data_IF_866337498654
#
_entry.id   IF_866337498654
#
_cell.length_a   1.000
_cell.length_b   1.000
_cell.length_c   1.000
_cell.angle_alpha   90.00
_cell.angle_beta   90.00
_cell.angle_gamma   90.00
#
_symmetry.space_group_name_H-M   'P 1'
#
loop_
_entity.id
_entity.type
_entity.pdbx_description
1 polymer ?
#
# COMPACT_ATOMS: atom_id res chain seq x y z
N UNK A 1 -27.03 6.27 18.41
CA UNK A 1 -26.38 4.98 18.15
C UNK A 1 -24.97 4.96 18.36
N UNK A 2 -24.62 4.70 19.47
CA UNK A 2 -23.22 4.88 19.85
C UNK A 2 -22.39 3.92 18.89
N UNK A 3 -20.99 4.15 18.63
CA UNK A 3 -20.25 3.56 17.64
C UNK A 3 -19.80 2.19 18.16
N UNK A 4 -19.70 1.26 17.65
CA UNK A 4 -19.40 -0.30 18.41
C UNK A 4 -18.03 -0.19 18.52
N UNK A 5 -17.43 -0.54 19.62
CA UNK A 5 -16.05 -0.71 20.37
C UNK A 5 -15.09 -1.54 19.20
N UNK A 6 -14.16 -1.07 18.67
CA UNK A 6 -13.13 -2.05 18.29
C UNK A 6 -12.77 -3.07 18.89
N UNK A 7 -12.90 -4.11 17.94
CA UNK A 7 -12.26 -5.09 18.44
C UNK A 7 -10.85 -5.86 18.75
N UNK A 8 -11.15 -6.17 19.73
CA UNK A 8 -9.55 -6.50 20.74
C UNK A 8 -9.18 -7.78 20.70
N UNK A 9 -7.96 -8.22 20.80
CA UNK A 9 -7.49 -9.61 20.35
C UNK A 9 -5.90 -9.83 20.83
N UNK A 10 -5.61 -10.94 22.02
CA UNK A 10 -4.17 -11.18 22.37
C UNK A 10 -3.46 -11.71 21.80
N UNK A 11 -2.52 -11.50 20.88
CA UNK A 11 -1.48 -12.21 20.05
C UNK A 11 -0.07 -12.45 20.86
N UNK A 12 0.11 -13.55 20.89
CA UNK A 12 1.71 -13.82 21.35
C UNK A 12 2.30 -14.11 20.66
N UNK A 13 3.58 -13.38 21.03
CA UNK A 13 4.56 -13.57 19.85
C UNK A 13 6.18 -13.54 20.25
N UNK A 14 6.43 -14.54 19.46
CA UNK A 14 7.91 -14.56 20.26
C UNK A 14 8.72 -13.65 20.67
N UNK A 15 9.52 -13.90 21.48
CA UNK A 15 10.35 -12.65 22.06
C UNK A 15 11.36 -12.01 21.10
N UNK A 16 11.76 -12.73 20.18
CA UNK A 16 13.11 -11.63 19.07
C UNK A 16 11.35 -11.01 17.91
N UNK A 17 11.04 -11.03 18.07
CA UNK A 17 9.25 -10.31 16.98
C UNK A 17 9.29 -9.20 17.83
N UNK A 18 8.47 -8.96 19.36
CA UNK A 18 8.64 -8.08 20.16
C UNK A 18 9.73 -6.97 20.35
N UNK A 19 10.98 -7.80 20.44
CA UNK A 19 12.12 -6.85 20.24
C UNK A 19 12.39 -5.97 18.76
N UNK A 20 12.07 -6.37 17.62
CA UNK A 20 12.04 -5.94 16.61
C UNK A 20 11.34 -5.00 16.25
N UNK A 21 9.91 -5.01 16.70
CA UNK A 21 9.03 -4.44 16.39
C UNK A 21 9.11 -3.02 17.46
N UNK A 22 9.57 -3.30 18.84
CA UNK A 22 10.15 -2.10 19.63
C UNK A 22 10.81 -1.24 19.00
N UNK A 23 11.67 -1.72 18.36
CA UNK A 23 13.07 -1.13 17.80
C UNK A 23 12.45 -0.72 16.78
N UNK A 24 11.39 -1.05 15.49
CA UNK A 24 11.31 -0.41 14.32
C UNK A 24 10.21 0.91 14.89
N UNK A 25 8.94 0.92 15.96
CA UNK A 25 8.06 1.82 16.30
C UNK A 25 8.41 3.08 16.33
N UNK A 26 9.69 3.51 15.90
CA UNK A 26 10.13 4.38 15.84
C UNK A 26 9.06 6.05 16.69
N UNK A 27 8.56 6.99 16.66
CA UNK A 27 7.59 7.94 17.15
C UNK A 27 6.51 7.08 16.97
N UNK A 28 6.22 5.76 16.34
CA UNK A 28 4.56 5.60 16.91
C UNK A 28 4.53 4.83 17.96
N UNK A 29 3.27 4.38 18.81
CA UNK A 29 2.88 3.28 19.51
C UNK A 29 3.33 2.10 19.04
N UNK A 30 3.74 1.08 19.57
CA UNK A 30 3.85 -0.19 19.27
C UNK A 30 2.46 -1.14 18.75
N UNK A 31 1.39 -0.49 19.19
CA UNK A 31 -0.03 -0.78 18.56
C UNK A 31 -0.38 -0.44 17.01
N UNK A 32 -0.08 1.23 17.25
CA UNK A 32 0.10 2.05 15.83
C UNK A 32 0.98 1.05 14.58
N UNK A 33 2.05 1.19 15.01
CA UNK A 33 3.29 0.18 14.40
C UNK A 33 2.78 -1.36 13.70
N UNK A 34 2.15 -1.78 14.36
CA UNK A 34 1.67 -3.14 14.53
C UNK A 34 0.57 -3.28 12.93
N UNK A 35 -0.56 -2.54 13.62
CA UNK A 35 -1.60 -2.02 12.72
C UNK A 35 -0.61 -1.80 11.10
N UNK A 36 -0.14 -0.59 10.68
CA UNK A 36 0.23 -0.08 9.96
C UNK A 36 0.77 -1.39 8.99
N UNK A 37 1.96 -2.55 9.79
CA UNK A 37 2.42 -3.64 8.99
C UNK A 37 1.20 -4.12 8.47
N UNK A 38 0.32 -4.70 9.54
CA UNK A 38 -0.49 -5.90 9.17
C UNK A 38 -1.32 -5.27 7.91
N UNK A 39 -1.96 -3.87 7.91
CA UNK A 39 -2.74 -3.17 6.59
C UNK A 39 -1.36 -3.29 5.27
N UNK A 40 -0.72 -2.73 5.52
CA UNK A 40 0.66 -3.34 4.21
C UNK A 40 0.47 -4.38 3.92
N UNK A 41 0.97 -5.73 5.06
CA UNK A 41 1.05 -6.37 4.30
C UNK A 41 -0.14 -7.28 4.35
N UNK A 42 -1.78 -6.89 4.55
CA UNK A 42 -2.75 -7.41 3.88
C UNK A 42 -3.18 -6.58 2.72
N UNK A 43 -2.52 -5.56 1.92
CA UNK A 43 -3.14 -4.95 1.03
C UNK A 43 -2.96 -5.85 -0.01
N UNK A 44 -3.65 -5.78 -0.79
CA UNK A 44 -3.97 -6.19 -2.42
C UNK A 44 -2.46 -5.11 -3.13
N UNK A 45 -1.24 -6.44 -3.73
CA UNK A 45 -0.77 -5.43 -4.37
C UNK A 45 -1.48 -4.70 -5.23
N UNK A 46 -0.81 -3.10 -5.20
CA UNK A 46 -1.26 -1.50 -5.62
C UNK A 46 -1.28 -1.86 -7.22
N UNK A 47 -0.56 -2.28 -7.53
CA UNK A 47 -0.60 -2.75 -9.32
C UNK A 47 -0.93 -3.72 -9.21
N UNK A 48 -1.60 -4.71 -9.01
CA UNK A 48 -2.32 -5.58 -9.24
C UNK A 48 -4.14 -4.93 -9.09
N UNK A 49 -4.18 -3.96 -8.47
CA UNK A 49 -5.61 -3.26 -8.24
C UNK A 49 -5.67 -2.45 -9.43
N UNK A 50 -4.40 -1.34 -10.06
CA UNK A 50 -4.12 -0.56 -10.94
C UNK A 50 -5.25 -1.39 -12.22
N UNK A 51 -4.24 -2.73 -12.82
CA UNK A 51 -3.98 -3.43 -13.57
C UNK A 51 -6.18 -3.77 -13.38
N UNK A 52 -6.38 -4.15 -12.66
CA UNK A 52 -7.88 -4.51 -12.28
C UNK A 52 -8.64 -3.45 -12.63
N UNK A 53 -8.70 -2.11 -12.42
CA UNK A 53 -9.46 -1.06 -12.40
C UNK A 53 -8.95 -0.65 -14.15
N UNK A 54 -8.00 -1.12 -14.59
CA UNK A 54 -7.31 -0.78 -15.97
C UNK A 54 -7.68 -1.39 -17.24
N UNK A 55 -8.37 -2.78 -16.66
CA UNK A 55 -8.59 -3.84 -17.77
C UNK A 55 -9.78 -3.39 -18.62
N UNK A 56 -11.22 -3.43 -18.23
CA UNK A 56 -12.18 -2.66 -18.86
C UNK A 56 -12.06 -1.70 -19.84
N UNK A 57 -11.27 -0.57 -19.47
CA UNK A 57 -10.57 0.20 -20.14
C UNK A 57 -9.68 -0.02 -21.32
N UNK A 58 -8.69 -0.82 -21.15
CA UNK A 58 -7.56 -1.60 -22.17
C UNK A 58 -8.37 -2.43 -23.05
N UNK A 59 -9.35 -3.18 -22.76
CA UNK A 59 -10.42 -4.09 -23.32
C UNK A 59 -10.55 -3.69 -24.40
N UNK A 60 -11.36 -2.36 -24.80
CA UNK A 60 -11.52 -1.12 -25.76
C UNK A 60 -11.00 -0.70 -26.85
N UNK A 61 -9.37 -0.82 -26.51
CA UNK A 61 -8.40 -0.10 -27.02
C UNK A 61 -7.75 -1.43 -28.39
N UNK A 62 -7.12 -0.88 -29.28
CA UNK A 62 -6.23 -1.78 -29.99
C UNK A 62 -4.76 -1.58 -29.62
N UNK A 63 -4.39 -2.56 -29.86
CA UNK A 63 -3.08 -2.69 -29.59
C UNK A 63 -2.03 -1.86 -29.63
N UNK A 64 -1.71 -0.95 -30.76
CA UNK A 64 -0.91 0.48 -30.74
C UNK A 64 -1.58 1.06 -29.82
N UNK A 65 -2.76 1.57 -29.40
CA UNK A 65 -3.41 2.24 -28.17
C UNK A 65 -2.89 1.82 -26.70
N UNK A 66 -3.59 0.28 -26.74
CA UNK A 66 -2.39 -0.22 -25.43
C UNK A 66 -1.07 -0.13 -25.11
N UNK A 67 -0.58 0.27 -25.96
CA UNK A 67 1.23 0.22 -26.09
C UNK A 67 1.79 1.42 -26.19
N UNK A 68 1.05 2.30 -26.41
CA UNK A 68 0.90 4.08 -26.27
C UNK A 68 0.52 4.38 -24.74
N UNK A 69 -0.76 4.02 -24.54
CA UNK A 69 -0.96 4.17 -23.27
C UNK A 69 -0.27 3.67 -21.76
N UNK A 70 0.52 2.10 -22.17
CA UNK A 70 1.54 1.91 -21.08
C UNK A 70 2.63 3.14 -21.29
N UNK A 71 3.36 3.19 -22.42
CA UNK A 71 4.12 4.14 -22.58
C UNK A 71 3.97 5.32 -21.48
N UNK A 72 3.09 5.85 -22.08
CA UNK A 72 2.59 7.18 -21.32
C UNK A 72 2.54 7.09 -20.10
N UNK A 73 2.08 6.08 -19.39
CA UNK A 73 1.96 5.73 -17.41
C UNK A 73 3.34 5.50 -16.89
N UNK A 74 4.18 5.08 -17.53
CA UNK A 74 5.06 4.48 -17.33
C UNK A 74 6.43 5.63 -17.33
N UNK A 75 6.06 6.90 -18.10
CA UNK A 75 6.52 8.43 -17.80
C UNK A 75 6.02 9.23 -17.31
N UNK A 76 4.95 9.05 -16.81
CA UNK A 76 4.45 9.59 -15.86
C UNK A 76 4.74 9.16 -14.01
N UNK A 77 4.59 7.85 -14.27
CA UNK A 77 5.13 7.68 -13.12
C UNK A 77 6.87 7.50 -12.67
N UNK A 78 7.85 7.79 -13.88
CA UNK A 78 9.13 8.25 -13.71
C UNK A 78 8.93 9.77 -13.44
N UNK A 79 8.12 10.45 -13.87
CA UNK A 79 8.17 12.38 -13.28
C UNK A 79 7.88 12.43 -12.15
N UNK A 80 6.57 11.61 -11.50
CA UNK A 80 6.52 10.90 -10.23
C UNK A 80 7.01 10.63 -9.18
N UNK A 81 7.91 9.55 -9.66
CA UNK A 81 8.87 8.99 -8.58
C UNK A 81 10.08 9.86 -8.64
N UNK A 82 10.49 10.97 -9.53
CA UNK A 82 12.07 11.78 -9.40
C UNK A 82 11.66 13.08 -8.83
N UNK A 83 10.22 13.10 -8.52
CA UNK A 83 9.49 14.83 -7.48
C UNK A 83 10.21 14.15 -6.19
N UNK A 84 10.75 14.99 -5.55
CA UNK A 84 11.26 14.95 -4.51
C UNK A 84 9.71 15.41 -2.96
N UNK A 85 9.15 14.16 -2.22
CA UNK A 85 8.68 14.93 -1.35
C UNK A 85 8.55 16.27 -0.35
N UNK A 86 7.72 16.99 -0.91
CA UNK A 86 7.57 18.07 -0.46
C UNK A 86 7.24 17.82 0.88
N UNK A 87 7.91 17.92 2.17
CA UNK A 87 7.70 17.69 3.95
C UNK A 87 6.54 17.76 3.73
N UNK A 88 5.79 16.88 4.69
CA UNK A 88 4.84 16.69 5.82
C UNK A 88 5.17 15.80 6.91
#
# INVERSE_FOLDING_TARGET
MSKPEPPSFHLRLPNELKAKLQAAKGRNSLNQEIVERLERSLDPDAAMQVAAVLRPLLASLDESARTEMARLLSEMLTVVAKSPKRGR
#
